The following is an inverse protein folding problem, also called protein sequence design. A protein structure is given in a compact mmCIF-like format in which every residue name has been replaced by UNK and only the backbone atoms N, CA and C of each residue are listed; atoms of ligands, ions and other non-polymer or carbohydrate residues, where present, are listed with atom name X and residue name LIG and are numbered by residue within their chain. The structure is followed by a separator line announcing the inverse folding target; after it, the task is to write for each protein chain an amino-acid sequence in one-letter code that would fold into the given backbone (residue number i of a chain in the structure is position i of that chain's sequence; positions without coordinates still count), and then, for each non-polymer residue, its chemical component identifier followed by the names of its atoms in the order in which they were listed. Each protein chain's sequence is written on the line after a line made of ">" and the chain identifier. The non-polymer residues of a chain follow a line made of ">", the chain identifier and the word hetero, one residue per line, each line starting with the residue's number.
data_IF_062965051292
#
_entry.id   IF_062965051292
#
_cell.length_a   1.000
_cell.length_b   1.000
_cell.length_c   1.000
_cell.angle_alpha   90.00
_cell.angle_beta   90.00
_cell.angle_gamma   90.00
#
_symmetry.space_group_name_H-M   'P 1'
#
loop_
_entity.id
_entity.type
_entity.pdbx_description
1 polymer ?
#
# COMPACT_ATOMS: atom_id res chain seq x y z
N UNK A 1 -18.46 -14.43 29.58
CA UNK A 1 -17.25 -15.22 29.62
C UNK A 1 -17.63 -16.19 28.69
N UNK A 2 -17.19 -17.11 27.74
CA UNK A 2 -17.44 -18.05 26.89
C UNK A 2 -16.63 -18.03 25.31
N UNK A 3 -17.20 -19.05 24.17
CA UNK A 3 -17.37 -19.06 23.26
C UNK A 3 -18.26 -18.07 22.48
N UNK A 4 -17.57 -17.51 21.34
CA UNK A 4 -18.39 -16.41 20.93
C UNK A 4 -19.39 -14.82 21.25
N UNK A 5 -18.11 -14.75 22.30
CA UNK A 5 -18.46 -13.40 23.07
C UNK A 5 -18.12 -12.33 22.08
N UNK A 6 -17.11 -12.28 21.23
CA UNK A 6 -17.50 -11.67 19.59
C UNK A 6 -18.71 -10.90 19.28
N UNK A 7 -19.89 -11.95 19.05
CA UNK A 7 -20.89 -11.77 18.39
C UNK A 7 -21.50 -10.57 18.70
N UNK A 8 -21.63 -10.34 20.05
CA UNK A 8 -22.67 -8.83 20.34
C UNK A 8 -22.03 -7.97 19.60
N UNK A 9 -20.15 -8.00 19.88
CA UNK A 9 -19.63 -6.71 20.16
C UNK A 9 -19.57 -6.37 18.00
N UNK A 10 -19.34 -7.39 17.42
CA UNK A 10 -19.86 -7.31 15.99
C UNK A 10 -20.70 -6.79 15.59
N UNK A 11 -22.12 -6.81 16.26
CA UNK A 11 -23.64 -6.62 16.25
C UNK A 11 -23.40 -5.14 16.40
N UNK A 12 -22.83 -4.97 17.41
CA UNK A 12 -22.76 -3.59 17.78
C UNK A 12 -22.08 -2.10 16.76
N UNK A 13 -21.03 -3.10 16.34
CA UNK A 13 -20.17 -2.26 15.52
C UNK A 13 -20.70 -2.18 14.45
N UNK A 14 -21.26 -2.91 13.58
CA UNK A 14 -21.92 -2.95 12.17
C UNK A 14 -22.97 -2.42 12.74
N UNK A 15 -23.33 -1.84 13.89
CA UNK A 15 -24.97 -0.89 13.77
C UNK A 15 -24.09 0.60 14.10
N UNK A 16 -22.77 0.69 14.34
CA UNK A 16 -22.25 2.00 14.71
C UNK A 16 -23.12 3.27 13.66
N UNK A 17 -23.30 4.21 14.30
CA UNK A 17 -23.97 5.31 13.57
C UNK A 17 -23.31 6.49 13.32
N UNK A 18 -21.79 6.76 14.31
CA UNK A 18 -21.44 7.97 14.28
C UNK A 18 -19.43 7.04 14.25
N UNK A 19 -19.01 6.55 15.47
CA UNK A 19 -17.96 6.42 15.10
C UNK A 19 -17.58 5.05 15.80
N UNK A 20 -16.62 4.53 15.19
CA UNK A 20 -15.89 3.28 16.03
C UNK A 20 -14.05 3.68 16.24
N UNK A 21 -13.81 3.21 17.33
CA UNK A 21 -12.42 3.38 17.94
C UNK A 21 -12.23 2.03 18.23
N UNK A 22 -10.78 1.41 17.77
CA UNK A 22 -10.52 0.26 17.99
C UNK A 22 -8.95 0.10 18.31
N UNK A 23 -8.28 -0.31 19.46
CA UNK A 23 -7.08 -0.91 20.06
C UNK A 23 -7.20 -2.38 19.86
N UNK A 24 -6.71 -3.13 19.55
CA UNK A 24 -6.33 -4.60 19.44
C UNK A 24 -4.97 -4.82 18.67
N UNK A 25 -4.02 -5.45 19.53
CA UNK A 25 -2.77 -5.74 19.29
C UNK A 25 -2.99 -6.62 17.54
N UNK A 26 -3.42 -7.86 17.54
CA UNK A 26 -4.32 -8.51 16.07
C UNK A 26 -5.00 -8.23 15.59
N UNK A 27 -4.99 -8.22 14.29
CA UNK A 27 -6.44 -7.94 12.96
C UNK A 27 -6.35 -9.27 12.21
N UNK A 28 -7.21 -9.71 11.61
CA UNK A 28 -7.57 -10.45 10.43
C UNK A 28 -8.43 -9.74 9.37
N UNK A 29 -7.98 -10.19 8.05
CA UNK A 29 -8.31 -9.40 6.73
C UNK A 29 -10.08 -9.08 6.85
N UNK A 30 -10.48 -9.96 6.79
CA UNK A 30 -12.10 -9.65 7.18
C UNK A 30 -12.43 -8.81 8.11
N UNK A 31 -11.86 -8.32 9.27
CA UNK A 31 -12.35 -7.72 10.36
C UNK A 31 -11.72 -6.22 10.05
N UNK A 32 -10.76 -6.36 9.02
CA UNK A 32 -10.64 -5.05 8.88
C UNK A 32 -11.51 -4.50 7.23
N UNK A 33 -12.09 -5.64 6.32
CA UNK A 33 -12.95 -5.31 5.62
C UNK A 33 -14.32 -4.46 6.02
N UNK A 34 -14.63 -5.42 7.63
CA UNK A 34 -15.47 -4.26 8.11
C UNK A 34 -15.31 -3.27 8.59
N UNK A 35 -14.26 -2.81 8.86
CA UNK A 35 -14.02 -1.38 8.92
C UNK A 35 -13.66 -0.57 8.03
N UNK A 36 -13.33 -1.05 7.17
CA UNK A 36 -13.24 -0.13 5.59
C UNK A 36 -14.49 -0.16 4.93
N UNK A 37 -15.91 -1.32 4.99
CA UNK A 37 -17.02 -0.85 4.61
C UNK A 37 -17.91 0.16 5.95
N UNK A 38 -17.32 0.04 6.82
CA UNK A 38 -17.68 1.59 8.36
C UNK A 38 -17.43 2.39 7.65
N UNK A 39 -16.24 2.44 7.22
CA UNK A 39 -15.60 3.85 6.70
C UNK A 39 -16.17 4.48 5.45
N UNK A 40 -16.37 3.73 4.59
CA UNK A 40 -17.59 3.75 3.05
C UNK A 40 -19.10 4.11 3.62
N UNK A 41 -19.49 3.93 4.43
CA UNK A 41 -20.76 4.68 4.90
C UNK A 41 -20.92 5.71 5.63
N UNK A 42 -19.33 6.33 5.95
CA UNK A 42 -19.23 7.87 6.32
C UNK A 42 -18.98 7.85 7.95
N UNK A 43 -19.10 6.57 8.47
CA UNK A 43 -18.55 6.01 10.35
C UNK A 43 -16.93 6.49 10.13
N UNK A 44 -16.83 7.58 11.21
CA UNK A 44 -15.55 7.63 11.53
C UNK A 44 -14.89 6.51 12.27
N UNK A 45 -13.92 5.93 12.00
CA UNK A 45 -13.27 5.06 11.90
C UNK A 45 -11.57 5.59 12.42
N UNK A 46 -11.44 4.73 13.64
CA UNK A 46 -9.83 4.80 14.00
C UNK A 46 -9.38 3.63 14.46
N UNK A 47 -8.22 3.60 14.66
CA UNK A 47 -7.72 1.99 14.57
C UNK A 47 -5.90 2.02 15.60
N UNK A 48 -5.83 1.38 16.01
CA UNK A 48 -4.98 1.32 17.16
C UNK A 48 -4.37 0.07 17.27
N UNK A 49 -3.51 -0.33 16.40
CA UNK A 49 -2.29 -2.35 15.89
C UNK A 49 -1.54 -2.09 16.44
N UNK A 50 -1.05 -3.04 17.28
CA UNK A 50 0.65 -3.40 16.93
C UNK A 50 1.39 -4.38 15.99
N UNK A 51 2.58 -4.19 15.25
CA UNK A 51 3.08 -5.27 14.96
C UNK A 51 4.56 -5.59 14.89
N UNK A 52 5.43 -6.62 14.58
CA UNK A 52 6.88 -6.47 14.89
C UNK A 52 7.60 -5.85 13.87
N UNK A 53 9.15 -5.56 14.38
CA UNK A 53 9.63 -4.57 13.34
C UNK A 53 10.50 -6.13 12.18
N UNK A 54 10.79 -7.22 13.07
CA UNK A 54 11.96 -7.75 12.43
C UNK A 54 10.73 -9.02 11.54
N UNK A 55 9.97 -9.37 12.32
CA UNK A 55 8.80 -10.60 11.64
C UNK A 55 7.65 -10.23 11.37
N UNK A 56 7.64 -9.10 9.68
CA UNK A 56 6.00 -8.75 9.36
C UNK A 56 5.80 -9.83 8.85
N UNK A 57 4.52 -9.92 10.15
CA UNK A 57 3.55 -11.60 9.69
C UNK A 57 3.05 -11.18 8.73
N UNK A 58 3.20 -11.94 7.37
CA UNK A 58 2.86 -12.00 5.90
C UNK A 58 0.95 -12.09 6.49
N UNK A 59 0.34 -12.40 7.49
CA UNK A 59 -0.72 -12.41 7.59
C UNK A 59 -1.32 -10.93 8.42
N UNK A 60 -0.73 -10.23 9.05
CA UNK A 60 -0.46 -9.00 9.77
C UNK A 60 -0.05 -7.89 8.32
N UNK A 61 0.69 -8.06 7.62
CA UNK A 61 0.39 -7.10 5.83
C UNK A 61 -0.79 -7.18 5.41
N UNK A 62 -1.12 -8.64 5.29
CA UNK A 62 -2.61 -8.81 4.37
C UNK A 62 -3.95 -7.80 5.25
N UNK A 63 -3.66 -8.00 6.42
CA UNK A 63 -4.77 -7.09 7.35
C UNK A 63 -4.13 -6.07 7.19
N UNK A 64 -3.57 -4.93 6.79
CA UNK A 64 -3.10 -3.24 6.72
C UNK A 64 -3.14 -3.20 5.24
N UNK A 65 -2.67 -3.84 4.96
CA UNK A 65 -2.82 -2.97 3.28
C UNK A 65 -3.90 -2.62 2.62
N UNK A 66 -5.46 -2.99 3.17
CA UNK A 66 -6.20 -1.92 2.32
C UNK A 66 -6.39 -1.12 3.19
N UNK A 67 -5.94 -1.03 4.46
CA UNK A 67 -5.90 0.44 5.03
C UNK A 67 -4.70 2.01 4.74
N UNK A 68 -3.69 1.04 3.79
CA UNK A 68 -2.58 1.88 3.21
C UNK A 68 -3.09 2.23 1.62
N UNK A 69 -3.52 3.52 0.94
CA UNK A 69 -3.62 3.86 0.09
C UNK A 69 -2.09 4.40 -0.46
N UNK A 70 -2.03 3.83 -1.96
CA UNK A 70 -0.55 4.69 -2.76
C UNK A 70 -1.37 5.03 -3.63
N UNK A 71 -1.03 6.63 -3.77
CA UNK A 71 -1.00 7.28 -4.79
C UNK A 71 0.37 8.12 -5.14
N UNK A 72 -0.20 7.73 -6.90
CA UNK A 72 0.89 8.07 -8.08
C UNK A 72 0.79 9.44 -8.68
N UNK A 73 1.68 10.06 -8.21
CA UNK A 73 2.21 11.38 -9.34
C UNK A 73 2.92 11.47 -10.24
N UNK A 74 2.37 11.86 -11.23
CA UNK A 74 3.23 12.09 -12.64
C UNK A 74 4.42 13.34 -12.79
N UNK A 75 5.17 12.92 -12.75
CA UNK A 75 6.51 14.22 -13.26
C UNK A 75 6.14 14.33 -14.60
N UNK A 76 5.37 15.76 -14.83
CA UNK A 76 5.10 16.26 -16.21
C UNK A 76 6.51 16.72 -16.82
N UNK A 77 7.53 17.13 -16.29
CA UNK A 77 8.66 17.31 -17.08
C UNK A 77 9.76 16.19 -17.51
N UNK A 78 9.63 15.27 -16.51
CA UNK A 78 9.90 13.91 -16.56
C UNK A 78 9.69 13.25 -17.71
N UNK A 79 7.98 13.14 -17.86
CA UNK A 79 7.56 12.94 -18.89
C UNK A 79 7.37 13.57 -19.84
N UNK A 80 7.66 14.42 -20.37
CA UNK A 80 7.83 15.27 -21.47
C UNK A 80 9.13 14.86 -21.99
N UNK A 81 10.19 15.26 -21.35
CA UNK A 81 11.58 14.69 -21.92
C UNK A 81 11.60 13.00 -22.22
N UNK A 82 11.09 12.32 -21.90
CA UNK A 82 11.03 10.59 -21.85
C UNK A 82 10.09 10.62 -23.34
N UNK A 83 8.86 11.46 -23.17
CA UNK A 83 8.25 11.56 -24.85
C UNK A 83 8.77 11.84 -25.60
N UNK A 84 10.10 12.83 -25.63
CA UNK A 84 10.53 13.38 -27.10
C UNK A 84 11.82 12.23 -27.19
N UNK A 85 12.38 11.65 -26.26
CA UNK A 85 13.29 10.41 -26.50
C UNK A 85 12.40 9.21 -26.84
N UNK A 86 10.90 8.92 -26.81
CA UNK A 86 10.29 8.13 -27.48
C UNK A 86 10.41 8.19 -28.78
N UNK A 87 9.59 9.62 -29.10
CA UNK A 87 9.71 10.05 -30.34
C UNK A 87 10.96 9.95 -31.41
N UNK A 88 12.20 10.40 -30.84
CA UNK A 88 13.80 10.17 -31.02
C UNK A 88 14.03 8.53 -31.88
N UNK A 89 13.27 7.46 -31.21
CA UNK A 89 13.92 6.26 -31.09
C UNK A 89 12.39 5.94 -32.54
N UNK A 90 11.69 6.53 -32.33
CA UNK A 90 10.58 6.03 -33.71
C UNK A 90 11.29 6.50 -34.58
N UNK A 91 11.27 7.55 -34.85
CA UNK A 91 12.43 8.34 -35.91
C UNK A 91 13.86 7.47 -36.47
N UNK A 92 14.88 7.46 -35.48
CA UNK A 92 16.01 6.79 -36.25
C UNK A 92 15.99 5.14 -36.37
N UNK A 93 15.21 4.65 -35.53
CA UNK A 93 14.34 3.05 -35.94
C UNK A 93 13.61 3.33 -37.16
N UNK A 94 12.71 4.30 -37.52
CA UNK A 94 12.22 4.60 -39.65
C UNK A 94 12.89 4.74 -39.87
N UNK A 95 14.23 5.83 -39.75
CA UNK A 95 15.29 5.94 -40.90
C UNK A 95 16.12 4.94 -41.03
N UNK A 96 16.25 4.05 -39.97
CA UNK A 96 17.43 3.12 -39.72
C UNK A 96 16.82 1.96 -40.85
N UNK A 97 15.61 1.70 -41.05
CA UNK A 97 14.98 0.44 -41.40
C UNK A 97 14.59 1.18 -43.22
N UNK A 98 14.19 2.76 -43.41
CA UNK A 98 14.23 2.51 -44.59
C UNK A 98 15.42 3.15 -45.50
N UNK A 99 16.44 3.24 -44.68
CA UNK A 99 17.91 3.47 -45.43
C UNK A 99 18.26 2.05 -45.38
N UNK A 100 17.70 1.50 -44.68
CA UNK A 100 18.25 -0.11 -45.37
C UNK A 100 17.65 -0.78 -46.11
N UNK A 101 16.27 -0.74 -46.21
CA UNK A 101 15.69 -1.35 -47.37
C UNK A 101 15.99 -0.51 -49.11
N UNK A 102 16.55 0.79 -48.89
CA UNK A 102 16.34 1.78 -49.87
C UNK A 102 17.75 1.54 -50.10
N UNK A 103 18.98 0.85 -49.71
CA UNK A 103 20.40 0.78 -49.98
C UNK A 103 20.17 -0.85 -50.67
N UNK A 104 19.13 -1.84 -50.49
CA UNK A 104 19.46 -3.27 -50.43
C UNK A 104 18.51 -2.70 -52.06
N UNK A 105 17.36 -2.41 -52.36
CA UNK A 105 17.01 -1.98 -53.62
C UNK A 105 18.35 -1.76 -54.10
N UNK A 106 18.49 -0.12 -54.17
CA UNK A 106 19.65 -0.17 -55.00
C UNK A 106 21.12 -1.05 -55.56
N UNK A 107 21.47 -1.73 -54.23
CA UNK A 107 22.13 -2.63 -54.50
C UNK A 107 22.49 -3.70 -55.46
N UNK A 108 20.66 -4.22 -55.19
CA UNK A 108 19.42 -5.05 -56.39
C UNK A 108 19.36 -4.67 -57.90
N UNK A 109 19.43 -2.98 -58.27
CA UNK A 109 19.10 -2.54 -59.18
C UNK A 109 20.58 -1.92 -60.21
N UNK A 110 21.34 -2.06 -59.65
CA UNK A 110 22.23 -1.29 -60.11
C UNK A 110 23.78 -2.11 -60.41
N UNK A 111 23.58 -3.05 -59.37
CA UNK A 111 24.50 -4.67 -59.84
C UNK A 111 25.62 -4.24 -59.24
N UNK A 112 25.90 -2.60 -58.34
CA UNK A 112 27.06 -2.15 -57.63
C UNK A 112 27.14 -2.18 -56.07
N UNK A 113 28.39 -3.31 -55.68
CA UNK A 113 28.94 -3.63 -54.93
C UNK A 113 28.85 -2.11 -53.03
N UNK A 114 29.45 -0.90 -54.04
CA UNK A 114 29.40 0.05 -53.06
C UNK A 114 28.12 0.25 -52.36
N UNK A 115 26.94 0.25 -52.40
CA UNK A 115 25.84 0.48 -51.19
C UNK A 115 25.93 0.01 -50.32
N UNK A 116 26.68 -1.02 -50.11
CA UNK A 116 26.65 -2.06 -49.00
C UNK A 116 27.11 -1.31 -47.98
N UNK A 117 28.67 -0.59 -48.11
CA UNK A 117 29.39 0.77 -47.17
C UNK A 117 28.35 1.05 -46.57
N UNK A 118 27.18 1.90 -47.32
CA UNK A 118 26.11 2.34 -46.61
C UNK A 118 25.70 1.22 -45.62
N UNK A 119 25.42 0.79 -45.47
CA UNK A 119 24.73 -0.11 -44.26
C UNK A 119 25.55 0.15 -43.41
N UNK A 120 26.77 0.72 -43.03
CA UNK A 120 27.12 1.07 -41.86
C UNK A 120 26.55 2.20 -41.63
N UNK A 121 26.23 3.19 -41.88
CA UNK A 121 25.61 4.16 -41.69
C UNK A 121 24.01 3.73 -40.82
N UNK A 122 22.86 2.88 -41.52
CA UNK A 122 21.75 2.21 -40.78
C UNK A 122 22.38 1.47 -39.47
N UNK A 123 23.09 1.45 -39.47
CA UNK A 123 23.69 0.07 -38.57
C UNK A 123 23.94 1.68 -37.53
N UNK A 124 24.58 2.28 -37.40
CA UNK A 124 24.49 3.23 -36.75
C UNK A 124 23.58 3.72 -35.94
N UNK A 125 22.56 4.29 -37.04
CA UNK A 125 21.56 4.97 -36.46
C UNK A 125 20.54 3.82 -35.50
N UNK A 126 20.69 2.56 -35.90
CA UNK A 126 20.22 1.47 -35.28
C UNK A 126 20.85 1.45 -33.56
N UNK A 127 22.56 1.60 -33.64
CA UNK A 127 23.27 1.70 -32.17
C UNK A 127 22.60 3.10 -31.41
N UNK A 128 21.98 4.29 -31.91
CA UNK A 128 21.92 5.22 -31.86
C UNK A 128 20.36 5.38 -30.86
N UNK A 129 19.68 4.27 -31.90
CA UNK A 129 18.25 4.13 -31.23
C UNK A 129 18.84 2.93 -29.88
N UNK A 130 19.47 2.21 -30.17
CA UNK A 130 19.38 1.04 -28.61
C UNK A 130 20.05 2.20 -27.74
N UNK A 131 20.60 2.96 -27.97
CA UNK A 131 21.26 4.01 -26.77
C UNK A 131 20.10 4.73 -26.18
N UNK A 132 19.15 5.53 -26.94
CA UNK A 132 18.42 6.51 -26.73
C UNK A 132 17.04 5.37 -25.83
N UNK A 133 17.07 4.61 -26.53
CA UNK A 133 15.90 3.38 -25.59
C UNK A 133 16.61 3.03 -24.26
N UNK A 134 18.07 2.91 -24.13
CA UNK A 134 18.55 3.06 -22.63
C UNK A 134 18.42 3.96 -21.67
N UNK A 135 18.31 5.35 -22.21
CA UNK A 135 18.03 6.33 -21.75
C UNK A 135 16.88 6.28 -21.04
N UNK A 136 15.84 6.20 -21.69
CA UNK A 136 14.32 6.35 -21.55
C UNK A 136 13.95 5.14 -20.74
N UNK A 137 15.03 4.04 -20.55
CA UNK A 137 14.62 3.21 -19.31
C UNK A 137 14.66 3.94 -18.21
N UNK A 138 15.64 4.51 -18.18
CA UNK A 138 16.11 4.65 -16.39
C UNK A 138 15.30 6.39 -16.04
N UNK A 139 14.70 6.92 -16.97
CA UNK A 139 13.96 7.97 -16.95
C UNK A 139 12.57 7.46 -15.41
N UNK A 140 12.76 7.94 -14.42
CA UNK A 140 11.49 7.97 -13.42
C UNK A 140 10.65 8.88 -13.62
N UNK A 141 9.56 8.84 -14.32
CA UNK A 141 8.31 9.81 -14.17
C UNK A 141 6.68 9.50 -13.29
N UNK A 142 7.19 8.83 -12.14
CA UNK A 142 6.30 8.66 -11.55
C UNK A 142 7.17 8.43 -9.73
N UNK A 143 6.75 9.35 -9.25
CA UNK A 143 6.87 9.54 -7.58
C UNK A 143 5.45 9.19 -6.86
N UNK A 144 5.53 8.15 -5.97
CA UNK A 144 4.64 7.44 -4.98
C UNK A 144 4.54 7.94 -3.65
N UNK A 145 3.21 8.07 -3.26
CA UNK A 145 3.24 8.65 -1.70
C UNK A 145 1.84 8.22 -1.27
N UNK A 146 2.26 7.92 0.33
CA UNK A 146 1.36 6.76 0.73
C UNK A 146 -0.05 7.74 1.78
N UNK A 147 -1.42 7.30 1.86
CA UNK A 147 -1.93 7.43 2.70
C UNK A 147 -2.58 6.68 3.48
N UNK A 148 -3.45 6.83 5.11
CA UNK A 148 -4.05 6.07 5.31
C UNK A 148 -5.88 6.51 5.02
N UNK A 149 -6.14 5.34 4.79
CA UNK A 149 -7.94 5.41 4.62
C UNK A 149 -8.79 6.13 5.64
N UNK A 150 -8.35 5.40 6.71
CA UNK A 150 -8.95 6.61 7.85
C UNK A 150 -7.49 6.50 8.64
N UNK A 151 -7.67 7.04 9.92
CA UNK A 151 -6.86 7.64 10.93
C UNK A 151 -6.33 5.63 11.77
N UNK A 152 -5.23 5.74 11.20
CA UNK A 152 -4.64 4.62 12.31
C UNK A 152 -3.28 4.14 12.38
N UNK A 153 -3.08 3.30 13.60
CA UNK A 153 -0.95 3.69 14.05
C UNK A 153 -1.02 2.46 14.23
N UNK A 154 0.40 1.81 13.82
CA UNK A 154 0.94 0.71 14.01
C UNK A 154 2.35 0.72 14.63
N UNK A 155 2.10 0.29 16.18
CA UNK A 155 3.10 0.55 17.40
C UNK A 155 3.79 -0.45 16.94
N UNK A 156 5.26 -0.66 17.49
CA UNK A 156 6.16 -1.17 17.24
C UNK A 156 5.95 -2.62 18.47
N UNK A 157 5.99 -3.35 18.61
CA UNK A 157 6.02 -4.31 19.10
C UNK A 157 7.39 -4.99 19.82
N UNK A 158 7.79 -4.80 20.90
CA UNK A 158 8.58 -5.89 21.44
C UNK A 158 9.04 -6.78 20.41
N UNK A 159 10.33 -6.88 20.49
CA UNK A 159 10.62 -8.69 19.60
C UNK A 159 11.47 -8.86 21.07
N UNK A 160 11.77 -10.50 20.76
CA UNK A 160 12.28 -11.26 22.14
C UNK A 160 13.37 -10.77 22.66
N UNK A 161 14.63 -9.88 22.30
CA UNK A 161 15.63 -9.30 22.34
C UNK A 161 15.60 -7.92 23.28
N UNK A 162 14.50 -7.16 23.05
CA UNK A 162 14.32 -5.81 23.76
C UNK A 162 13.29 -6.06 25.17
N UNK A 163 13.68 -5.91 26.07
CA UNK A 163 13.26 -6.34 27.33
C UNK A 163 12.24 -5.20 27.86
N UNK A 164 12.79 -3.79 27.53
CA UNK A 164 12.12 -2.67 28.09
C UNK A 164 11.22 -1.86 26.90
N UNK A 165 10.26 -2.56 25.66
CA UNK A 165 9.80 -1.97 25.07
C UNK A 165 8.38 -2.21 25.18
N UNK A 166 7.53 -1.12 25.36
CA UNK A 166 5.96 -1.35 25.63
C UNK A 166 5.56 -1.84 24.95
N UNK A 167 4.50 -2.77 25.04
CA UNK A 167 3.79 -3.49 24.16
C UNK A 167 2.15 -2.92 24.19
N UNK A 168 1.94 -2.16 23.48
CA UNK A 168 0.32 -2.41 23.38
C UNK A 168 -0.50 -3.64 22.71
N UNK A 169 -1.12 -3.53 24.12
CA UNK A 169 -1.67 -4.63 24.27
C UNK A 169 -3.35 -5.31 24.92
N UNK A 170 -3.80 -3.68 24.98
CA UNK A 170 -5.44 -3.62 24.93
C UNK A 170 -5.91 -3.71 24.11
N UNK A 171 -7.25 -4.82 24.30
CA UNK A 171 -8.42 -4.97 23.46
C UNK A 171 -9.79 -4.00 24.01
N UNK A 172 -9.38 -2.91 22.98
CA UNK A 172 -10.12 -2.10 23.54
C UNK A 172 -11.19 -1.29 21.99
N UNK A 173 -12.70 -0.96 22.16
CA UNK A 173 -13.84 -0.76 21.29
C UNK A 173 -14.68 -0.02 21.60
N UNK A 174 -14.50 0.90 21.02
CA UNK A 174 -15.47 2.12 21.72
C UNK A 174 -16.47 2.45 20.34
N UNK A 175 -17.85 2.63 20.57
CA UNK A 175 -18.52 2.55 19.66
C UNK A 175 -19.63 4.09 20.01
N UNK A 176 -19.53 4.93 19.02
CA UNK A 176 -20.40 6.35 18.96
C UNK A 176 -20.48 7.21 20.24
N UNK A 177 -18.74 6.87 21.13
CA UNK A 177 -18.61 7.49 21.88
C UNK A 177 -19.94 7.15 23.46
N UNK A 178 -20.60 5.83 23.71
CA UNK A 178 -21.51 5.75 24.66
C UNK A 178 -21.06 4.40 24.95
N UNK A 179 -20.77 3.21 24.28
CA UNK A 179 -20.57 1.84 24.61
C UNK A 179 -19.01 1.70 24.24
N UNK A 180 -18.13 1.17 25.67
CA UNK A 180 -16.85 0.58 25.49
C UNK A 180 -16.82 -1.14 25.81
N UNK A 181 -16.23 -1.42 24.72
CA UNK A 181 -16.01 -3.03 24.83
C UNK A 181 -14.33 -3.37 25.28
N UNK A 182 -14.17 -3.49 26.41
CA UNK A 182 -13.04 -4.24 27.28
C UNK A 182 -12.78 -5.63 27.29
N UNK A 183 -11.75 -6.25 27.38
CA UNK A 183 -10.87 -7.76 27.55
C UNK A 183 -10.38 -8.30 27.11
N UNK A 184 -10.44 -9.61 26.36
CA UNK A 184 -9.13 -10.83 25.64
C UNK A 184 -9.33 -10.60 24.40
N UNK A 185 -10.39 -10.16 23.90
CA UNK A 185 -10.82 -10.92 22.69
C UNK A 185 -9.77 -9.96 21.35
N UNK A 186 -9.27 -10.48 20.91
CA UNK A 186 -8.35 -9.56 19.78
C UNK A 186 -9.57 -9.32 18.35
N UNK A 187 -9.23 -8.47 17.88
CA UNK A 187 -10.00 -8.08 16.37
C UNK A 187 -9.72 -8.68 15.07
N UNK A 188 -9.66 -10.24 15.36
CA UNK A 188 -9.80 -11.40 14.62
C UNK A 188 -10.74 -12.29 14.58
N UNK A 189 -11.13 -13.10 13.61
CA UNK A 189 -12.45 -14.43 13.01
C UNK A 189 -11.64 -15.08 14.46
N UNK A 190 -11.02 -15.82 14.76
CA UNK A 190 -10.83 -16.34 15.99
C UNK A 190 -10.98 -15.79 17.46
N UNK A 191 -10.53 -14.99 17.74
CA UNK A 191 -10.76 -13.69 19.25
C UNK A 191 -12.02 -13.86 18.98
N UNK A 192 -12.95 -13.27 18.13
CA UNK A 192 -14.47 -13.02 18.08
C UNK A 192 -15.41 -14.02 18.13
N UNK A 193 -15.08 -15.05 17.47
CA UNK A 193 -15.95 -16.61 17.15
C UNK A 193 -15.54 -17.39 17.97
N UNK A 194 -14.63 -18.14 17.54
CA UNK A 194 -14.26 -19.23 18.28
C UNK A 194 -13.34 -19.27 19.61
N UNK A 195 -12.55 -18.49 19.86
CA UNK A 195 -11.72 -18.45 21.32
C UNK A 195 -12.40 -18.49 22.69
N UNK A 196 -12.23 -18.82 23.38
CA UNK A 196 -12.81 -18.65 24.74
C UNK A 196 -12.10 -17.73 24.88
N UNK A 197 -13.54 -16.49 25.66
CA UNK A 197 -12.94 -15.20 26.10
C UNK A 197 -13.86 -14.50 26.56
N UNK A 198 -13.67 -13.13 27.43
CA UNK A 198 -13.86 -12.62 28.12
C UNK A 198 -13.76 -10.89 27.75
N UNK A 199 -14.95 -10.59 28.18
CA UNK A 199 -15.53 -9.28 27.57
C UNK A 199 -16.21 -8.67 28.51
N UNK A 200 -16.16 -7.44 28.78
CA UNK A 200 -16.88 -6.51 29.43
C UNK A 200 -17.52 -5.31 28.55
N UNK A 201 -18.82 -4.93 29.11
CA UNK A 201 -19.50 -3.63 28.21
C UNK A 201 -19.42 -3.05 29.24
N UNK A 202 -19.44 -2.06 28.61
CA UNK A 202 -19.37 -0.63 29.71
C UNK A 202 -20.25 0.67 28.94
N UNK A 203 -21.64 1.14 29.86
CA UNK A 203 -22.36 1.86 29.03
C UNK A 203 -22.11 3.56 29.90
N UNK A 204 -22.03 3.12 31.29
CA UNK A 204 -21.85 4.22 31.93
C UNK A 204 -20.91 5.61 31.52
N UNK A 205 -21.96 6.59 30.88
CA UNK A 205 -21.56 7.96 30.50
C UNK A 205 -19.69 8.77 30.78
N UNK A 206 -19.29 8.37 32.07
CA UNK A 206 -18.09 8.88 32.87
C UNK A 206 -17.20 7.79 32.42
N UNK A 207 -17.28 6.79 32.48
CA UNK A 207 -16.31 5.48 32.45
C UNK A 207 -16.18 5.48 30.89
N UNK A 208 -17.50 5.17 30.13
CA UNK A 208 -16.81 5.70 28.58
C UNK A 208 -16.06 6.54 28.19
N UNK A 209 -16.58 7.94 28.93
CA UNK A 209 -15.70 9.01 28.34
C UNK A 209 -14.07 9.43 28.81
N UNK A 210 -13.48 8.36 30.13
CA UNK A 210 -12.14 8.05 30.54
C UNK A 210 -11.73 6.79 30.31
N UNK A 211 -12.29 5.63 29.12
CA UNK A 211 -12.05 4.96 28.30
C UNK A 211 -11.48 5.59 26.82
N UNK A 212 -12.19 6.45 26.20
CA UNK A 212 -11.96 7.09 25.49
C UNK A 212 -10.94 8.45 25.44
N UNK A 213 -10.24 8.96 26.67
CA UNK A 213 -9.57 9.96 26.72
C UNK A 213 -8.30 9.02 26.84
N UNK A 214 -8.07 7.94 27.48
CA UNK A 214 -7.22 6.79 27.62
C UNK A 214 -6.43 6.14 25.98
N UNK A 215 -7.94 6.17 25.20
CA UNK A 215 -7.63 5.56 24.07
C UNK A 215 -7.06 6.97 22.94
N UNK A 216 -7.12 8.11 23.28
CA UNK A 216 -6.94 8.82 22.32
C UNK A 216 -5.29 9.65 23.17
N UNK A 217 -5.25 9.70 24.07
CA UNK A 217 -3.56 9.75 24.73
C UNK A 217 -2.37 8.68 24.17
N UNK A 218 -2.86 7.37 24.29
CA UNK A 218 -2.31 6.26 23.71
C UNK A 218 -2.19 6.17 22.13
N UNK A 219 -3.16 6.84 21.60
CA UNK A 219 -3.24 7.76 19.79
C UNK A 219 -2.22 8.26 19.47
N UNK A 220 -2.07 9.72 20.48
CA UNK A 220 -1.22 10.70 20.56
C UNK A 220 0.23 10.71 21.37
N UNK A 221 0.50 9.36 21.72
CA UNK A 221 1.95 9.21 22.52
C UNK A 221 2.55 9.28 21.70
N UNK A 222 3.61 10.38 21.73
CA UNK A 222 4.75 10.94 21.43
C UNK A 222 6.21 9.79 21.38
N UNK A 223 6.56 9.12 22.11
CA UNK A 223 7.24 8.77 22.82
C UNK A 223 7.75 6.87 22.41
N UNK A 224 6.46 6.83 21.86
CA UNK A 224 5.72 5.17 21.29
C UNK A 224 6.69 5.41 19.76
N UNK A 225 7.34 4.47 19.44
CA UNK A 225 7.95 3.71 18.09
C UNK A 225 6.26 3.43 17.13
N UNK A 226 6.47 4.20 16.11
CA UNK A 226 5.12 3.42 15.36
C UNK A 226 5.62 3.33 13.83
N UNK A 227 5.23 2.74 13.25
CA UNK A 227 5.69 2.86 11.38
C UNK A 227 5.32 3.40 10.62
N UNK A 228 5.68 4.48 10.24
CA UNK A 228 5.59 5.52 9.19
C UNK A 228 4.19 4.81 8.26
N UNK A 229 3.53 5.93 8.12
CA UNK A 229 2.32 5.09 6.36
C UNK A 229 3.68 5.32 5.23
N UNK A 230 4.56 5.48 4.93
CA UNK A 230 5.36 5.78 3.58
C UNK A 230 6.37 4.82 3.87
N UNK A 231 6.92 3.78 5.16
CA UNK A 231 7.58 2.53 5.26
C UNK A 231 6.59 1.88 5.20
N UNK A 232 5.30 1.50 5.70
CA UNK A 232 4.54 0.70 5.55
C UNK A 232 3.91 0.73 3.49
N UNK A 233 3.58 1.41 3.05
CA UNK A 233 3.47 2.08 1.89
C UNK A 233 4.52 1.07 1.33
N UNK A 234 5.65 1.62 1.03
CA UNK A 234 6.95 1.26 0.63
C UNK A 234 7.23 -0.36 0.15
N UNK A 235 6.95 -0.98 1.58
CA UNK A 235 6.76 -2.33 1.67
C UNK A 235 5.81 -3.52 1.19
N UNK A 236 4.67 -2.75 0.74
CA UNK A 236 3.62 -3.41 0.93
C UNK A 236 3.31 -3.54 -1.24
N UNK A 237 3.48 -2.23 -1.52
CA UNK A 237 3.28 -1.69 -2.76
C UNK A 237 4.39 -1.55 -3.75
N UNK A 238 4.63 -2.08 -4.83
CA UNK A 238 5.65 -2.03 -5.41
C UNK A 238 5.62 -0.23 -6.25
N UNK A 239 6.92 -0.09 -7.09
CA UNK A 239 6.98 1.60 -6.93
C UNK A 239 7.55 1.24 -8.44
N UNK A 240 6.57 0.74 -9.65
CA UNK A 240 7.15 0.91 -11.01
C UNK A 240 7.89 1.59 -11.71
N UNK A 241 8.95 1.86 -12.13
CA UNK A 241 9.43 3.12 -12.69
C UNK A 241 8.62 3.58 -13.75
N UNK A 242 8.15 2.87 -14.38
CA UNK A 242 7.70 3.46 -15.92
C UNK A 242 6.48 2.66 -16.01
N UNK A 243 5.44 2.15 -15.61
CA UNK A 243 4.57 0.70 -15.63
C UNK A 243 3.07 1.44 -15.83
N UNK A 244 2.45 1.91 -16.95
CA UNK A 244 0.76 2.05 -16.64
C UNK A 244 0.25 1.50 -15.75
N UNK A 245 -1.02 1.93 -15.18
CA UNK A 245 -2.47 1.29 -14.52
C UNK A 245 -2.84 0.14 -15.26
N UNK A 246 -2.73 -0.41 -16.41
CA UNK A 246 -3.41 -0.97 -17.46
C UNK A 246 -2.12 -2.11 -16.33
N UNK A 247 -1.06 -2.59 -16.43
CA UNK A 247 -0.61 -3.60 -16.58
C UNK A 247 -0.09 -4.06 -15.19
N UNK A 248 -0.69 -3.71 -13.93
CA UNK A 248 -0.78 -3.86 -12.44
C UNK A 248 -1.76 -4.71 -12.45
N UNK A 249 -3.11 -4.54 -13.31
CA UNK A 249 -3.71 -6.00 -12.99
C UNK A 249 -4.17 -7.35 -13.44
N UNK A 250 -2.54 -7.52 -13.76
CA UNK A 250 -2.73 -9.21 -14.47
C UNK A 250 -2.08 -10.02 -13.25
N UNK A 251 -1.49 -9.41 -12.16
CA UNK A 251 -0.83 -9.93 -11.40
C UNK A 251 -1.74 -10.97 -10.15
N UNK A 252 -3.39 -10.19 -10.08
CA UNK A 252 -4.08 -10.70 -8.82
C UNK A 252 -4.84 -11.91 -9.46
N UNK A 253 -4.42 -13.46 -9.51
CA UNK A 253 -5.51 -14.57 -9.47
C UNK A 253 -5.28 -15.57 -8.76
#
# INVERSE_FOLDING_TARGET
>A
MGTGAGTKLLKEIGNAQGSVKISSPYLSPKMVDELVWLHKKGIKVTLITSDKFDSRSYRQEKSIQPLVVQNRHLDEEANRIRERWLLTQKVLMGASIALTLFLVVLTIFSYDSGYIYGLGIALLLFLCCRYARRKTKHIKIYSYTYSSLFPFKVFVAPDSYQINDMFIHGKIYIIDCHTAYLGSLNFTESGTKYNYETRIRVTDTEAVRKIEEEFDALYDHTDLAFFGIEEWGRSIYAEPLNQGTSDLRIFFC
#
